data_IF_150434180521
#
_entry.id   IF_150434180521
#
_cell.length_a   1.000
_cell.length_b   1.000
_cell.length_c   1.000
_cell.angle_alpha   90.00
_cell.angle_beta   90.00
_cell.angle_gamma   90.00
#
_symmetry.space_group_name_H-M   'P 1'
#
loop_
_entity.id
_entity.type
_entity.pdbx_description
1 polymer ?
#
# COMPACT_ATOMS: atom_id res chain seq x y z
N UNK A 1 -0.63 26.39 -44.25
CA UNK A 1 -0.57 27.17 -43.66
C UNK A 1 -1.38 27.66 -42.35
N UNK A 2 -1.01 27.03 -40.86
CA UNK A 2 -1.98 27.91 -40.37
C UNK A 2 -2.22 29.10 -39.96
N UNK A 3 -3.41 29.99 -39.94
CA UNK A 3 -3.99 31.29 -39.88
C UNK A 3 -2.95 32.30 -38.90
N UNK A 4 -2.98 32.99 -38.96
CA UNK A 4 -2.37 33.91 -37.93
C UNK A 4 -3.07 34.01 -36.75
N UNK A 5 -4.43 33.49 -36.69
CA UNK A 5 -5.48 33.67 -35.58
C UNK A 5 -5.15 32.29 -34.92
N UNK A 6 -5.17 30.70 -35.38
CA UNK A 6 -4.70 29.83 -34.66
C UNK A 6 -3.59 30.14 -34.00
N UNK A 7 -2.53 30.22 -34.55
CA UNK A 7 -0.79 30.47 -33.61
C UNK A 7 -1.34 31.43 -32.49
N UNK A 8 -2.50 32.65 -32.47
CA UNK A 8 -2.47 33.76 -31.41
C UNK A 8 -3.12 32.56 -30.86
N UNK A 9 -4.42 31.55 -30.53
CA UNK A 9 -4.79 30.94 -29.36
C UNK A 9 -4.45 29.72 -29.00
N UNK A 10 -2.99 29.49 -29.84
CA UNK A 10 -2.35 28.14 -29.52
C UNK A 10 -1.08 29.08 -28.45
N UNK A 11 -0.72 29.94 -28.47
CA UNK A 11 -0.11 30.39 -28.17
C UNK A 11 -0.16 30.66 -26.58
N UNK A 12 -1.98 31.76 -26.47
CA UNK A 12 -2.76 32.23 -25.25
C UNK A 12 -3.05 30.73 -24.50
N UNK A 13 -3.19 29.75 -25.50
CA UNK A 13 -3.43 28.10 -24.58
C UNK A 13 -2.33 27.66 -23.82
N UNK A 14 -1.10 27.55 -24.42
CA UNK A 14 0.13 27.53 -24.50
C UNK A 14 0.57 28.01 -22.95
N UNK A 15 0.14 29.91 -23.12
CA UNK A 15 0.82 30.54 -21.77
C UNK A 15 -0.57 30.52 -20.88
N UNK A 16 -1.76 29.99 -20.90
CA UNK A 16 -2.48 30.05 -20.08
C UNK A 16 -1.95 28.64 -18.86
N UNK A 17 -1.42 27.21 -19.77
CA UNK A 17 -1.04 26.32 -19.15
C UNK A 17 0.07 26.77 -18.41
N UNK A 18 1.05 27.51 -19.07
CA UNK A 18 2.63 27.41 -18.45
C UNK A 18 2.37 28.17 -17.39
N UNK A 19 1.46 29.26 -17.54
CA UNK A 19 0.57 30.16 -16.06
C UNK A 19 0.37 29.03 -15.02
N UNK A 20 -0.66 28.81 -15.44
CA UNK A 20 -1.88 27.69 -14.95
C UNK A 20 -0.48 27.01 -14.03
N UNK A 21 0.34 26.20 -14.28
CA UNK A 21 1.45 25.23 -14.10
C UNK A 21 2.78 26.39 -13.21
N UNK A 22 2.68 26.90 -12.77
CA UNK A 22 3.59 28.42 -12.49
C UNK A 22 2.75 28.55 -11.17
N UNK A 23 1.66 29.42 -11.21
CA UNK A 23 1.12 28.97 -9.97
C UNK A 23 0.37 28.31 -9.02
N UNK A 24 0.00 27.05 -9.39
CA UNK A 24 -0.02 25.71 -9.21
C UNK A 24 1.07 25.81 -8.15
N UNK A 25 2.19 25.25 -8.59
CA UNK A 25 3.26 24.90 -8.06
C UNK A 25 3.53 25.89 -6.77
N UNK A 26 3.48 27.25 -6.98
CA UNK A 26 3.17 28.40 -5.97
C UNK A 26 2.77 28.47 -4.67
N UNK A 27 1.30 27.73 -5.27
CA UNK A 27 -0.03 28.10 -4.54
C UNK A 27 0.11 26.94 -3.70
N UNK A 28 0.89 25.53 -4.21
CA UNK A 28 0.59 24.17 -3.88
C UNK A 28 1.50 24.33 -2.13
N UNK A 29 2.95 25.01 -3.36
CA UNK A 29 4.34 24.86 -2.14
C UNK A 29 3.94 25.74 -1.19
N UNK A 30 3.12 27.15 -1.32
CA UNK A 30 2.87 27.53 -0.33
C UNK A 30 1.45 27.38 0.95
N UNK A 31 0.63 26.73 0.38
CA UNK A 31 -0.22 25.30 0.87
C UNK A 31 0.44 24.60 2.00
N UNK A 32 1.21 23.63 1.18
CA UNK A 32 2.18 22.78 1.80
C UNK A 32 3.33 23.88 3.14
N UNK A 33 3.47 24.62 3.22
CA UNK A 33 4.50 25.33 3.97
C UNK A 33 3.42 26.15 4.72
N UNK A 34 2.15 26.58 4.73
CA UNK A 34 1.33 26.72 5.38
C UNK A 34 0.94 25.38 7.18
N UNK A 35 1.36 24.07 6.28
CA UNK A 35 0.95 22.96 6.64
C UNK A 35 2.05 22.76 7.42
N UNK A 36 3.31 22.70 6.72
CA UNK A 36 4.62 22.41 7.61
C UNK A 36 4.60 23.57 8.78
N UNK A 37 4.56 24.49 8.72
CA UNK A 37 5.00 25.69 9.46
C UNK A 37 4.20 25.21 10.72
N UNK A 38 2.97 24.67 10.90
CA UNK A 38 2.27 24.79 12.14
C UNK A 38 2.26 23.73 13.29
N UNK A 39 3.49 23.40 12.92
CA UNK A 39 4.34 21.98 13.81
C UNK A 39 4.48 22.51 15.40
N UNK A 40 3.22 22.13 16.24
CA UNK A 40 3.49 22.21 17.60
C UNK A 40 3.47 20.26 17.75
N UNK A 41 4.46 20.39 18.81
CA UNK A 41 5.29 18.75 19.12
C UNK A 41 3.74 18.10 20.31
N UNK A 42 2.74 17.69 19.67
CA UNK A 42 1.83 16.82 19.74
C UNK A 42 1.60 15.87 18.67
N UNK A 43 1.85 14.67 19.04
CA UNK A 43 1.83 13.40 18.65
C UNK A 43 1.78 13.73 16.73
N UNK A 44 2.82 13.10 16.84
CA UNK A 44 3.97 13.10 15.35
C UNK A 44 2.96 11.51 14.50
N UNK A 45 1.58 11.20 14.85
CA UNK A 45 0.39 10.26 14.21
C UNK A 45 -0.20 10.63 13.58
N UNK A 46 -1.31 11.78 13.96
CA UNK A 46 -1.93 12.06 13.50
C UNK A 46 -1.58 13.83 12.95
N UNK A 47 -1.45 14.40 11.74
CA UNK A 47 -1.47 15.68 11.69
C UNK A 47 -2.45 16.36 11.29
N UNK A 48 -3.61 16.60 12.13
CA UNK A 48 -4.86 17.35 12.55
C UNK A 48 -5.09 18.45 11.06
N UNK A 49 -3.65 19.21 11.67
CA UNK A 49 -3.55 20.34 10.13
C UNK A 49 -3.73 19.92 8.63
N UNK A 50 -3.13 18.80 8.15
CA UNK A 50 -3.33 18.30 7.09
C UNK A 50 -4.25 17.82 6.79
N UNK A 51 -5.10 17.22 7.67
CA UNK A 51 -6.49 16.51 7.39
C UNK A 51 -7.36 18.20 7.14
N UNK A 52 -7.55 18.67 8.33
CA UNK A 52 -8.28 19.78 8.36
C UNK A 52 -7.81 20.85 7.15
N UNK A 53 -6.59 20.99 6.69
CA UNK A 53 -5.95 21.66 5.43
C UNK A 53 -6.71 21.24 4.17
N UNK A 54 -6.46 20.03 4.02
CA UNK A 54 -7.25 19.51 2.84
C UNK A 54 -8.86 19.11 2.64
N UNK A 55 -9.66 19.50 3.92
CA UNK A 55 -10.89 19.82 4.25
C UNK A 55 -11.33 20.90 3.94
N UNK A 56 -10.46 22.01 4.60
CA UNK A 56 -10.88 23.83 4.15
C UNK A 56 -10.51 23.76 2.26
N UNK A 57 -9.23 23.02 1.52
CA UNK A 57 -9.20 22.73 0.22
C UNK A 57 -10.79 22.40 -0.07
N UNK A 58 -10.98 21.37 -0.27
CA UNK A 58 -12.32 20.28 -0.76
C UNK A 58 -13.31 21.64 -0.51
N UNK A 59 -13.56 22.31 0.71
CA UNK A 59 -14.89 23.61 0.61
C UNK A 59 -14.41 24.54 -0.31
N UNK A 60 -13.01 25.01 -0.94
CA UNK A 60 -12.92 25.66 -1.64
C UNK A 60 -12.59 25.56 -2.78
N UNK A 61 -13.28 24.19 -2.94
CA UNK A 61 -12.80 23.31 -4.08
C UNK A 61 -13.64 23.55 -5.44
N UNK A 62 -13.87 24.31 -6.26
CA UNK A 62 -14.21 25.21 -7.40
C UNK A 62 -13.58 26.54 -7.94
N UNK A 63 -12.68 27.06 -7.22
CA UNK A 63 -12.56 28.49 -7.31
C UNK A 63 -10.73 28.60 -7.30
N UNK A 64 -10.30 27.95 -7.28
CA UNK A 64 -8.32 27.84 -7.64
C UNK A 64 -8.33 26.48 -8.75
N UNK A 65 -7.26 27.28 -9.13
CA UNK A 65 -6.75 26.16 -10.44
C UNK A 65 -5.75 25.00 -9.96
N UNK A 66 -5.82 24.90 -8.10
CA UNK A 66 -5.31 24.07 -7.83
C UNK A 66 -5.85 22.35 -7.24
N UNK A 67 -5.64 21.20 -7.36
CA UNK A 67 -6.46 20.36 -7.00
C UNK A 67 -5.58 19.75 -5.66
N UNK A 68 -6.78 19.05 -5.01
CA UNK A 68 -6.57 18.18 -3.58
C UNK A 68 -4.98 17.39 -3.77
N UNK A 69 -5.13 16.03 -4.84
CA UNK A 69 -4.30 15.67 -5.56
C UNK A 69 -2.93 16.48 -5.53
N UNK A 70 -3.15 17.38 -5.78
CA UNK A 70 -1.54 18.20 -6.01
C UNK A 70 -0.96 18.81 -4.63
N UNK A 71 -1.49 18.95 -3.66
CA UNK A 71 -1.68 19.54 -2.73
C UNK A 71 -1.05 18.35 -1.57
N UNK A 72 -1.83 17.53 -1.76
CA UNK A 72 -1.55 16.29 -1.14
C UNK A 72 0.09 15.65 -1.20
N UNK A 73 -0.23 15.74 -2.43
CA UNK A 73 1.47 15.16 -3.07
C UNK A 73 2.32 16.09 -2.70
N UNK A 74 2.47 16.94 -2.76
CA UNK A 74 3.28 18.00 -1.85
C UNK A 74 3.77 17.93 -0.37
N UNK A 75 2.46 17.83 0.32
CA UNK A 75 2.98 17.70 1.61
C UNK A 75 3.14 16.21 2.23
N UNK A 76 3.17 15.33 1.35
CA UNK A 76 3.48 13.87 1.49
C UNK A 76 4.56 13.72 0.26
N UNK A 77 5.45 14.17 -0.16
CA UNK A 77 6.52 14.23 -1.36
C UNK A 77 6.74 13.17 -0.68
N UNK A 78 7.53 12.91 0.75
CA UNK A 78 8.58 12.03 1.30
C UNK A 78 8.13 11.23 1.65
N UNK A 79 6.79 10.74 1.55
CA UNK A 79 6.32 9.62 2.19
C UNK A 79 5.07 8.91 1.23
N UNK A 80 5.37 9.36 -0.39
CA UNK A 80 4.38 8.26 -1.28
C UNK A 80 4.92 6.96 -1.31
N UNK A 81 4.06 5.91 -1.28
CA UNK A 81 4.78 4.40 -1.76
C UNK A 81 4.33 4.21 -3.14
N UNK A 82 5.16 3.46 -3.91
CA UNK A 82 5.24 3.22 -5.20
C UNK A 82 5.92 1.71 -5.15
N UNK A 83 5.95 1.24 -6.21
CA UNK A 83 6.26 -0.21 -6.57
C UNK A 83 7.89 0.00 -6.83
N UNK A 84 8.83 -0.55 -6.06
CA UNK A 84 10.30 -0.53 -6.14
C UNK A 84 10.45 -1.65 -7.23
N UNK A 85 10.95 -1.05 -8.65
CA UNK A 85 11.04 -2.34 -9.68
C UNK A 85 12.84 -3.30 -9.10
N UNK A 86 13.30 -2.46 -8.57
CA UNK A 86 14.60 -3.79 -8.43
C UNK A 86 13.87 -4.68 -7.32
N UNK A 87 12.83 -4.41 -6.34
CA UNK A 87 12.57 -5.63 -5.82
C UNK A 87 11.72 -6.55 -5.78
N UNK A 88 10.88 -6.16 -7.20
CA UNK A 88 9.66 -6.84 -8.17
C UNK A 88 10.83 -7.61 -9.12
N UNK A 89 12.08 -7.14 -9.72
CA UNK A 89 12.85 -8.26 -10.33
C UNK A 89 13.59 -9.10 -9.48
N UNK A 90 13.99 -8.63 -8.15
CA UNK A 90 14.77 -9.60 -7.13
C UNK A 90 13.56 -10.53 -7.19
N UNK A 91 12.64 -10.29 -6.66
CA UNK A 91 11.38 -11.24 -6.76
C UNK A 91 11.23 -12.36 -7.66
N UNK A 92 10.87 -11.88 -8.52
CA UNK A 92 10.48 -12.44 -10.26
C UNK A 92 11.75 -13.51 -10.65
N UNK A 93 13.17 -13.14 -10.39
CA UNK A 93 14.88 -13.52 -10.31
C UNK A 93 14.81 -14.72 -9.55
N UNK A 94 14.64 -14.50 -8.62
CA UNK A 94 14.29 -15.62 -7.20
C UNK A 94 13.64 -16.60 -7.46
N UNK A 95 12.13 -16.14 -7.74
CA UNK A 95 11.27 -17.23 -7.98
C UNK A 95 11.41 -18.23 -8.89
N UNK A 96 11.99 -17.61 -10.15
CA UNK A 96 12.63 -18.66 -11.31
C UNK A 96 13.51 -19.58 -10.85
N UNK A 97 14.56 -19.24 -10.12
CA UNK A 97 15.85 -19.92 -8.98
C UNK A 97 14.92 -21.19 -8.34
N UNK A 98 13.53 -21.07 -8.01
CA UNK A 98 13.26 -22.13 -6.80
C UNK A 98 13.35 -23.26 -7.19
N UNK A 99 13.23 -24.41 -6.45
CA UNK A 99 13.38 -25.59 -6.78
C UNK A 99 11.65 -26.33 -6.80
N UNK A 100 11.60 -27.57 -7.67
CA UNK A 100 10.63 -27.82 -8.16
C UNK A 100 9.21 -28.19 -7.14
N UNK A 101 10.26 -28.49 -5.75
CA UNK A 101 8.95 -29.08 -4.61
C UNK A 101 8.44 -27.65 -4.00
N UNK A 102 9.52 -26.59 -3.85
CA UNK A 102 8.92 -25.63 -3.46
C UNK A 102 7.94 -24.55 -4.77
N UNK A 103 7.86 -24.81 -5.67
CA UNK A 103 7.12 -23.71 -6.52
C UNK A 103 5.81 -24.85 -7.14
N UNK A 104 5.72 -26.00 -6.58
CA UNK A 104 4.64 -26.69 -6.78
C UNK A 104 3.58 -26.44 -5.38
N UNK A 105 4.58 -26.58 -3.85
CA UNK A 105 3.53 -25.73 -3.18
C UNK A 105 3.02 -24.69 -3.32
N UNK A 106 3.83 -23.43 -3.84
CA UNK A 106 3.16 -22.03 -4.35
C UNK A 106 1.97 -22.31 -5.26
N UNK A 107 2.52 -23.39 -6.05
CA UNK A 107 1.27 -23.66 -7.45
C UNK A 107 -0.01 -24.23 -7.35
N UNK A 108 -0.23 -24.84 -6.38
CA UNK A 108 -1.52 -25.78 -5.73
C UNK A 108 -2.42 -24.40 -4.88
N UNK A 109 -2.19 -23.39 -4.98
CA UNK A 109 -2.91 -22.43 -3.84
C UNK A 109 -4.28 -21.79 -5.03
N UNK A 110 -5.45 -22.49 -4.65
CA UNK A 110 -6.62 -21.71 -4.30
C UNK A 110 -6.76 -21.52 -2.88
N UNK A 111 -7.19 -20.21 -2.86
CA UNK A 111 -7.49 -18.99 -1.53
C UNK A 111 -6.33 -19.41 -0.26
N UNK A 112 -5.84 -18.41 -0.37
CA UNK A 112 -5.30 -17.59 0.35
C UNK A 112 -6.18 -16.47 1.26
N UNK A 113 -6.08 -16.47 2.38
CA UNK A 113 -6.67 -15.60 3.44
C UNK A 113 -6.61 -14.25 3.05
N UNK A 114 -7.89 -14.00 2.54
CA UNK A 114 -7.94 -12.50 1.48
C UNK A 114 -8.81 -12.26 3.18
N UNK A 115 -8.30 -10.62 3.11
CA UNK A 115 -9.00 -9.51 4.13
C UNK A 115 -10.78 -10.22 3.90
N UNK A 116 -11.02 -9.87 5.42
CA UNK A 116 -12.25 -10.33 5.63
C UNK A 116 -12.90 -11.82 5.82
N UNK A 117 -12.51 -12.68 4.91
CA UNK A 117 -12.53 -14.24 4.73
C UNK A 117 -11.60 -15.19 5.73
N UNK A 118 -11.99 -14.86 6.98
CA UNK A 118 -11.49 -15.67 8.48
C UNK A 118 -12.65 -16.56 8.51
N UNK A 119 -13.05 -17.33 7.80
CA UNK A 119 -13.47 -18.45 8.31
C UNK A 119 -12.85 -20.07 9.27
N UNK A 120 -13.37 -20.79 9.80
CA UNK A 120 -12.97 -22.35 10.27
C UNK A 120 -12.21 -22.69 9.41
N UNK A 121 -12.13 -22.35 8.18
CA UNK A 121 -11.55 -23.75 7.21
C UNK A 121 -10.15 -23.90 7.05
N UNK A 122 -9.52 -24.58 7.48
CA UNK A 122 -8.02 -24.54 7.04
C UNK A 122 -7.80 -25.12 5.56
N UNK A 123 -7.04 -24.28 4.77
CA UNK A 123 -6.54 -24.65 3.71
C UNK A 123 -5.71 -26.03 3.62
N UNK A 124 -5.79 -26.91 3.21
CA UNK A 124 -4.96 -28.07 2.90
C UNK A 124 -3.48 -28.22 2.88
N UNK A 125 -2.92 -27.06 2.28
CA UNK A 125 -1.54 -26.87 2.02
C UNK A 125 -0.63 -25.67 2.86
N UNK A 126 -1.60 -25.02 3.67
CA UNK A 126 -1.12 -23.88 4.80
C UNK A 126 0.51 -24.88 5.42
N UNK A 127 0.70 -26.31 5.59
CA UNK A 127 2.31 -26.57 6.41
C UNK A 127 3.23 -26.61 5.17
N UNK A 128 2.91 -27.25 3.69
CA UNK A 128 3.43 -27.36 2.71
C UNK A 128 4.26 -25.80 2.07
N UNK A 129 3.71 -24.46 2.44
CA UNK A 129 3.88 -23.15 2.42
C UNK A 129 4.85 -22.91 3.57
N UNK A 130 4.06 -23.45 4.54
CA UNK A 130 5.19 -22.78 5.76
C UNK A 130 6.32 -23.62 5.69
N UNK A 131 5.93 -24.89 5.51
CA UNK A 131 7.69 -25.44 4.94
C UNK A 131 8.40 -24.87 3.89
N UNK A 132 7.66 -24.18 2.57
CA UNK A 132 8.83 -23.84 1.89
C UNK A 132 9.06 -22.55 2.26
N UNK A 133 8.28 -21.55 3.11
CA UNK A 133 9.04 -20.48 3.66
C UNK A 133 10.05 -20.27 4.59
N UNK A 134 10.20 -21.53 5.09
CA UNK A 134 11.33 -21.92 6.18
C UNK A 134 11.99 -22.63 5.54
N UNK A 135 12.16 -23.15 4.34
CA UNK A 135 13.35 -24.27 3.28
C UNK A 135 14.32 -22.67 3.24
N UNK A 136 15.80 -23.27 3.56
CA UNK A 136 16.91 -21.80 3.43
C UNK A 136 16.86 -21.65 1.99
N UNK A 137 16.80 -22.16 1.11
CA UNK A 137 16.59 -21.68 -0.25
C UNK A 137 15.77 -21.41 -0.69
N UNK A 138 14.35 -20.54 -0.08
CA UNK A 138 13.47 -20.12 -0.29
C UNK A 138 14.00 -18.31 0.13
N UNK A 139 14.87 -18.31 0.77
CA UNK A 139 15.42 -16.58 1.18
C UNK A 139 15.91 -16.02 0.11
N UNK A 140 15.37 -15.21 0.01
CA UNK A 140 15.77 -13.82 -0.74
C UNK A 140 17.27 -13.43 0.13
N UNK A 141 17.99 -12.94 -0.86
CA UNK A 141 19.27 -12.61 -0.76
C UNK A 141 19.43 -10.76 0.34
N UNK A 142 18.48 -10.58 0.15
CA UNK A 142 18.12 -9.36 1.27
C UNK A 142 16.57 -9.17 1.36
N UNK A 143 16.32 -8.57 2.39
CA UNK A 143 14.73 -8.16 2.85
C UNK A 143 14.16 -7.47 2.10
N UNK A 144 13.12 -7.30 1.65
CA UNK A 144 12.17 -6.70 0.88
C UNK A 144 10.63 -6.40 1.78
N UNK A 145 9.97 -5.34 1.16
CA UNK A 145 8.88 -4.65 1.70
C UNK A 145 7.65 -5.07 1.13
N UNK A 146 6.92 -5.70 1.76
CA UNK A 146 5.73 -6.15 1.31
C UNK A 146 4.77 -5.88 1.62
N UNK A 147 3.05 -5.20 1.12
CA UNK A 147 2.16 -4.48 1.45
C UNK A 147 0.97 -5.49 1.60
N UNK A 148 0.46 -5.28 3.17
CA UNK A 148 -1.02 -6.07 2.75
C UNK A 148 -2.21 -4.94 3.58
N UNK A 149 -2.99 -4.78 2.62
CA UNK A 149 -4.14 -4.09 2.88
C UNK A 149 -4.89 -4.59 3.97
N UNK A 150 -5.63 -3.88 5.02
CA UNK A 150 -6.30 -4.24 5.88
C UNK A 150 -7.60 -3.40 6.28
N UNK A 151 -8.93 -3.59 6.72
CA UNK A 151 -9.51 -2.61 7.40
C UNK A 151 -10.18 -3.49 8.35
N UNK A 152 -11.28 -2.03 8.81
CA UNK A 152 -12.19 -2.75 10.19
C UNK A 152 -13.39 -3.76 9.41
N UNK A 153 -12.84 -5.20 9.59
CA UNK A 153 -13.86 -5.85 9.02
C UNK A 153 -14.68 -6.26 10.89
N UNK A 154 -15.53 -6.45 10.58
CA UNK A 154 -16.70 -6.77 12.00
C UNK A 154 -16.31 -8.23 12.26
N UNK A 155 -15.28 -8.90 11.88
CA UNK A 155 -14.76 -10.56 12.18
C UNK A 155 -13.87 -10.05 13.48
N UNK A 156 -12.88 -9.05 13.05
CA UNK A 156 -11.74 -8.88 14.05
C UNK A 156 -11.76 -7.44 14.75
N UNK A 157 -12.86 -6.67 15.44
CA UNK A 157 -12.66 -5.82 16.03
C UNK A 157 -11.43 -5.25 16.90
N UNK A 158 -10.79 -6.20 17.62
CA UNK A 158 -9.43 -6.57 18.80
C UNK A 158 -8.62 -5.76 17.52
N UNK A 159 -8.43 -6.79 16.89
CA UNK A 159 -6.80 -6.32 16.08
C UNK A 159 -7.16 -5.26 15.59
N UNK A 160 -8.36 -4.38 14.89
CA UNK A 160 -8.30 -3.05 14.34
C UNK A 160 -7.95 -1.95 15.45
N UNK A 161 -8.53 -2.13 16.89
CA UNK A 161 -7.92 -1.80 17.82
C UNK A 161 -6.81 -1.65 18.67
N UNK A 162 -6.32 -2.92 17.99
CA UNK A 162 -4.67 -2.71 18.19
C UNK A 162 -3.75 -2.15 17.39
N UNK A 163 -4.47 -2.06 15.93
CA UNK A 163 -3.53 -1.38 14.51
C UNK A 163 -3.43 0.55 14.79
N UNK A 164 -4.75 0.36 15.41
CA UNK A 164 -4.98 1.91 15.41
C UNK A 164 -4.28 2.85 16.91
N UNK A 165 -3.81 2.05 17.41
CA UNK A 165 -3.44 2.09 19.26
C UNK A 165 -1.61 1.77 19.14
N UNK A 166 -1.13 0.83 17.96
CA UNK A 166 0.44 0.49 18.31
C UNK A 166 1.20 1.61 17.83
N UNK A 167 2.39 1.39 18.66
CA UNK A 167 3.19 1.92 18.79
C UNK A 167 4.89 0.94 18.20
N UNK A 168 5.24 1.82 18.20
CA UNK A 168 6.99 0.76 17.66
C UNK A 168 7.44 0.06 18.84
N UNK A 169 7.87 -1.17 18.76
CA UNK A 169 7.93 -2.36 19.68
C UNK A 169 7.02 -2.75 20.40
N UNK A 170 5.26 -2.58 19.83
CA UNK A 170 4.39 -3.30 19.79
C UNK A 170 4.60 -4.63 19.22
N UNK A 171 3.52 -5.86 19.67
CA UNK A 171 3.73 -6.83 18.87
C UNK A 171 1.71 -7.02 18.55
N UNK A 172 2.16 -6.75 16.90
CA UNK A 172 0.36 -7.41 16.24
C UNK A 172 0.33 -8.50 16.36
N UNK A 173 -0.06 -9.41 17.30
CA UNK A 173 -0.73 -11.12 17.04
C UNK A 173 -1.45 -10.90 15.51
N UNK A 174 -0.81 -11.95 14.82
CA UNK A 174 -1.60 -12.00 13.25
C UNK A 174 -2.40 -13.38 13.58
N UNK A 175 -2.80 -13.88 11.84
CA UNK A 175 -3.00 -15.20 11.98
C UNK A 175 -1.81 -16.02 11.87
N UNK A 176 -2.55 -17.33 12.12
CA UNK A 176 -1.53 -18.09 12.36
C UNK A 176 -1.56 -18.51 10.89
N UNK A 177 -1.58 -18.51 10.12
CA UNK A 177 -1.67 -18.83 8.62
C UNK A 177 -1.04 -17.93 7.62
N UNK A 178 -0.10 -18.52 6.62
CA UNK A 178 0.79 -17.95 5.55
C UNK A 178 -0.21 -16.65 5.08
N UNK A 179 -0.31 -15.52 5.05
CA UNK A 179 -0.51 -14.69 4.67
C UNK A 179 -0.68 -14.14 3.27
N UNK A 180 -1.23 -13.81 2.24
CA UNK A 180 -0.97 -13.14 0.99
C UNK A 180 -1.01 -11.85 1.22
N UNK A 181 -0.10 -10.85 0.99
CA UNK A 181 0.72 -9.73 0.51
C UNK A 181 0.47 -9.52 -1.11
N UNK A 182 0.83 -8.09 -1.45
CA UNK A 182 1.41 -7.62 -2.74
C UNK A 182 2.95 -6.98 -2.19
N UNK A 183 4.10 -6.94 -3.31
CA UNK A 183 4.89 -6.45 -3.39
C UNK A 183 4.34 -4.78 -3.91
N UNK A 184 3.26 -4.64 -4.62
CA UNK A 184 3.14 -3.16 -4.95
C UNK A 184 1.72 -2.39 -3.90
N UNK A 185 2.37 -1.46 -3.36
CA UNK A 185 1.32 -1.16 -2.49
C UNK A 185 0.05 -0.58 -3.12
N UNK A 186 0.29 0.05 -4.30
CA UNK A 186 -1.04 0.35 -4.98
C UNK A 186 -1.97 -0.96 -5.12
N UNK A 187 -1.48 -2.03 -5.50
CA UNK A 187 -2.56 -3.66 -5.26
C UNK A 187 -3.33 -3.33 -4.13
N UNK A 188 -2.57 -3.64 -2.84
CA UNK A 188 -2.78 -3.71 -1.22
C UNK A 188 -3.51 -2.44 -0.91
N UNK A 189 -3.62 -1.56 -1.81
CA UNK A 189 -4.04 -0.06 -1.36
C UNK A 189 -5.89 -0.15 -2.12
N UNK A 190 -5.87 -1.33 -2.85
CA UNK A 190 -7.02 -1.25 -3.49
C UNK A 190 -8.31 -1.19 -2.62
N UNK A 191 -9.53 -1.31 -3.07
CA UNK A 191 -10.67 -0.91 -2.55
C UNK A 191 -11.12 -2.04 -2.19
N UNK A 192 -10.49 -3.26 -2.43
CA UNK A 192 -11.26 -4.72 -2.26
C UNK A 192 -10.70 -4.84 -0.77
N UNK A 193 -9.27 -4.36 -0.76
CA UNK A 193 -8.45 -4.84 0.64
C UNK A 193 -8.39 -3.21 1.48
N UNK A 194 -8.14 -2.53 1.56
CA UNK A 194 -8.08 -1.47 2.29
C UNK A 194 -9.51 -0.46 1.77
N UNK A 195 -10.10 -0.76 2.81
CA UNK A 195 -11.14 0.22 2.75
C UNK A 195 -11.53 1.90 2.96
N UNK A 196 -11.75 2.42 2.08
CA UNK A 196 -11.91 4.18 2.46
C UNK A 196 -10.66 4.81 2.24
N UNK A 197 -10.05 6.17 2.74
CA UNK A 197 -9.34 6.66 2.95
C UNK A 197 -9.13 7.54 1.33
N UNK A 198 -9.55 7.71 0.44
CA UNK A 198 -9.77 8.54 -0.51
C UNK A 198 -9.62 10.05 -0.77
N UNK A 199 -8.77 10.07 -1.02
CA UNK A 199 -8.80 11.78 -1.38
C UNK A 199 -9.73 12.51 -1.20
N UNK A 200 -10.98 12.16 -2.43
CA UNK A 200 -12.20 12.77 -2.68
C UNK A 200 -13.34 12.16 -1.90
N UNK A 201 -13.06 11.18 -0.63
CA UNK A 201 -14.80 10.93 -0.05
C UNK A 201 -15.06 11.99 0.68
N UNK A 202 -16.61 12.36 1.14
CA UNK A 202 -17.07 13.48 1.58
C UNK A 202 -16.91 13.46 3.28
N UNK A 203 -16.70 12.14 3.71
CA UNK A 203 -16.12 12.04 5.24
C UNK A 203 -15.05 12.41 5.80
N UNK A 204 -14.55 13.44 5.14
CA UNK A 204 -12.88 13.33 5.49
C UNK A 204 -12.16 12.47 5.10
N UNK A 205 -10.38 12.77 4.69
CA UNK A 205 -10.09 11.03 4.24
C UNK A 205 -9.75 10.52 5.68
N UNK A 206 -10.61 10.21 6.40
CA UNK A 206 -10.17 9.53 7.74
C UNK A 206 -9.79 7.65 7.39
N UNK A 207 -9.36 7.00 7.61
CA UNK A 207 -9.12 5.73 6.93
C UNK A 207 -9.85 5.17 7.74
N UNK A 208 -10.48 4.03 6.42
CA UNK A 208 -11.42 2.70 7.04
C UNK A 208 -10.24 1.72 7.16
N UNK A 209 -9.41 2.21 6.26
CA UNK A 209 -8.21 0.37 6.93
C UNK A 209 -7.32 1.16 6.34
N UNK A 210 -5.66 0.02 6.27
CA UNK A 210 -4.38 0.94 6.17
C UNK A 210 -3.72 0.00 5.83
N UNK A 211 -2.10 0.09 5.63
CA UNK A 211 -1.51 -0.65 5.07
C UNK A 211 -0.72 -1.57 6.24
N UNK A 212 -0.23 -2.60 5.97
CA UNK A 212 0.94 -3.44 6.61
C UNK A 212 1.83 -3.23 5.82
N UNK A 213 3.16 -3.09 6.21
CA UNK A 213 4.19 -2.91 5.11
C UNK A 213 5.62 -3.63 5.92
N UNK A 214 5.37 -5.02 5.34
CA UNK A 214 5.95 -6.02 6.23
C UNK A 214 7.44 -6.71 5.89
N UNK A 215 8.39 -5.78 6.07
CA UNK A 215 9.95 -6.01 5.73
C UNK A 215 10.30 -7.48 5.98
N UNK A 216 11.04 -8.05 4.97
CA UNK A 216 11.28 -9.75 5.25
C UNK A 216 12.29 -10.49 4.52
N UNK A 217 13.19 -11.02 4.46
CA UNK A 217 13.78 -12.15 3.48
C UNK A 217 12.89 -13.14 3.41
N UNK A 218 12.09 -13.72 4.14
CA UNK A 218 11.41 -14.93 3.65
C UNK A 218 9.93 -14.63 3.04
N UNK A 219 9.74 -14.83 1.36
CA UNK A 219 8.65 -14.57 1.13
C UNK A 219 8.67 -15.36 0.37
N UNK A 220 7.61 -15.71 -0.93
CA UNK A 220 7.51 -16.27 -1.78
C UNK A 220 6.75 -15.99 -2.71
N UNK A 221 7.11 -14.79 -4.03
CA UNK A 221 7.16 -15.08 -4.76
C UNK A 221 5.91 -15.53 -5.60
N UNK A 222 4.32 -15.18 -5.51
CA UNK A 222 3.43 -15.70 -6.49
C UNK A 222 2.65 -15.61 -7.54
N UNK A 223 2.71 -14.33 -7.62
CA UNK A 223 2.36 -13.24 -8.50
C UNK A 223 2.87 -13.46 -10.24
N UNK A 224 2.54 -13.31 -11.36
CA UNK A 224 2.83 -13.56 -12.81
C UNK A 224 2.62 -15.06 -13.32
N UNK A 225 2.16 -16.20 -12.25
CA UNK A 225 1.51 -17.36 -12.22
C UNK A 225 0.87 -17.43 -13.51
N UNK A 226 1.64 -17.65 -14.89
CA UNK A 226 0.93 -18.82 -16.01
C UNK A 226 -0.03 -19.46 -15.69
N UNK A 227 -1.47 -19.56 -16.52
CA UNK A 227 -2.37 -20.75 -16.29
C UNK A 227 -1.57 -22.19 -16.35
N UNK A 228 -1.99 -22.81 -15.77
CA UNK A 228 -1.65 -24.34 -15.79
C UNK A 228 -2.91 -24.89 -15.43
N UNK A 229 -3.85 -25.09 -16.43
CA UNK A 229 -4.98 -25.75 -16.29
C UNK A 229 -6.34 -25.23 -16.25
N UNK A 230 -6.60 -24.30 -17.63
CA UNK A 230 -8.61 -24.63 -17.62
C UNK A 230 -9.31 -23.36 -17.27
N UNK A 231 -9.15 -22.95 -15.78
CA UNK A 231 -9.83 -22.38 -14.74
C UNK A 231 -8.96 -20.90 -14.57
N UNK A 232 -9.54 -20.21 -14.63
CA UNK A 232 -9.05 -18.43 -14.31
C UNK A 232 -9.19 -17.60 -13.33
N UNK A 233 -7.88 -17.69 -12.54
CA UNK A 233 -8.04 -16.44 -11.93
C UNK A 233 -7.71 -15.15 -11.63
N UNK A 234 -7.21 -14.93 -13.14
CA UNK A 234 -6.76 -13.74 -13.99
C UNK A 234 -6.17 -12.56 -13.24
N UNK A 235 -5.82 -12.71 -12.02
CA UNK A 235 -5.96 -11.62 -10.81
C UNK A 235 -4.28 -11.34 -10.29
N UNK A 236 -3.92 -13.25 -10.08
CA UNK A 236 -2.21 -12.87 -9.63
C UNK A 236 -0.94 -12.10 -10.62
N UNK A 237 -1.51 -12.52 -11.80
CA UNK A 237 -0.61 -11.53 -12.79
C UNK A 237 -0.33 -10.39 -12.25
N UNK A 238 -1.33 -8.97 -11.99
CA UNK A 238 -2.22 -8.39 -11.61
C UNK A 238 -2.21 -7.94 -10.37
N UNK A 239 -2.02 -8.87 -9.41
CA UNK A 239 -1.57 -8.38 -8.02
C UNK A 239 -0.68 -8.70 -7.46
N UNK A 240 0.58 -8.85 -8.38
CA UNK A 240 2.17 -9.30 -7.95
C UNK A 240 2.22 -9.69 -6.46
N UNK A 241 1.44 -10.70 -6.17
CA UNK A 241 0.97 -11.54 -5.09
C UNK A 241 2.39 -12.17 -4.14
N UNK A 242 2.54 -12.12 -3.24
CA UNK A 242 3.54 -12.35 -2.41
C UNK A 242 2.98 -12.96 -1.01
N UNK A 243 3.69 -14.39 -0.50
CA UNK A 243 3.01 -15.11 0.57
C UNK A 243 3.82 -14.86 1.42
N UNK A 244 3.43 -14.31 2.88
CA UNK A 244 4.51 -14.71 3.82
C UNK A 244 3.76 -15.43 4.87
N UNK A 245 4.97 -15.68 5.70
CA UNK A 245 4.21 -16.27 7.34
C UNK A 245 4.97 -15.67 8.43
N UNK A 246 4.25 -14.82 9.20
CA UNK A 246 4.48 -13.52 9.82
C UNK A 246 3.08 -13.61 11.15
N UNK A 247 3.35 -14.88 11.80
CA UNK A 247 2.09 -15.09 13.09
C UNK A 247 2.00 -13.71 14.04
N UNK A 248 3.22 -13.14 14.08
CA UNK A 248 3.43 -12.16 15.08
C UNK A 248 4.49 -11.27 14.10
N UNK A 249 3.79 -9.96 13.89
CA UNK A 249 4.27 -8.86 13.39
C UNK A 249 4.89 -7.87 14.50
N UNK A 250 6.39 -7.32 14.57
CA UNK A 250 6.31 -5.96 15.45
C UNK A 250 6.23 -4.78 14.88
N UNK A 251 6.10 -3.98 15.46
CA UNK A 251 5.67 -2.54 14.84
C UNK A 251 7.15 -2.18 14.74
N UNK A 252 7.66 -1.36 13.92
CA UNK A 252 8.81 -0.84 13.82
C UNK A 252 8.61 0.99 13.44
N UNK A 253 7.63 1.22 13.16
CA UNK A 253 7.28 2.36 12.93
C UNK A 253 5.54 2.78 12.27
N UNK A 254 5.53 3.45 12.06
CA UNK A 254 3.74 3.98 11.92
C UNK A 254 4.08 5.54 11.11
N UNK A 255 3.31 5.62 10.16
CA UNK A 255 2.76 6.68 9.30
C UNK A 255 1.96 6.73 8.24
N UNK A 256 1.50 8.10 8.00
CA UNK A 256 0.70 8.63 6.87
C UNK A 256 1.55 8.17 5.39
N UNK A 257 1.03 7.41 4.18
CA UNK A 257 1.22 7.78 2.83
C UNK A 257 0.51 7.93 2.25
N UNK A 258 0.60 8.79 1.12
CA UNK A 258 -0.09 8.73 -0.50
C UNK A 258 0.20 7.13 -0.88
N UNK A 259 -0.67 6.58 -1.29
CA UNK A 259 -0.89 5.65 -2.41
C UNK A 259 -1.81 5.51 -3.37
N UNK A 260 -1.65 5.63 -4.56
CA UNK A 260 -2.30 5.46 -5.54
C UNK A 260 -3.11 3.95 -6.00
N UNK A 261 -4.51 4.34 -5.94
CA UNK A 261 -4.94 2.85 -6.04
C UNK A 261 -5.19 2.00 -7.70
N UNK A 262 -5.17 0.94 -7.62
CA UNK A 262 -5.04 0.83 -9.45
C UNK A 262 -6.51 0.86 -10.14
N UNK A 263 -7.13 1.85 -9.59
CA UNK A 263 -8.20 2.87 -9.83
C UNK A 263 -7.79 4.02 -10.49
N UNK A 264 -6.45 4.60 -10.27
CA UNK A 264 -5.71 5.89 -10.50
C UNK A 264 -6.19 7.06 -9.07
N UNK A 265 -7.47 6.53 -8.57
CA UNK A 265 -7.62 7.36 -7.49
C UNK A 265 -6.54 7.46 -6.19
N UNK A 266 -6.06 8.91 -5.32
CA UNK A 266 -4.78 8.45 -4.52
C UNK A 266 -5.89 8.45 -3.31
N UNK A 267 -5.18 7.46 -2.86
CA UNK A 267 -5.34 7.16 -0.62
C UNK A 267 -4.74 7.84 -0.05
N UNK A 268 -5.01 8.22 1.17
CA UNK A 268 -4.07 8.37 2.08
C UNK A 268 -4.58 7.75 3.33
N UNK A 269 -3.51 6.57 3.47
CA UNK A 269 -3.41 5.60 4.53
C UNK A 269 -2.61 5.69 5.33
N UNK A 270 -2.88 4.90 6.45
CA UNK A 270 -2.22 4.47 7.45
C UNK A 270 -1.28 3.73 7.56
N UNK A 271 0.01 3.90 7.38
CA UNK A 271 0.52 2.71 6.97
C UNK A 271 1.90 2.14 8.73
N UNK A 272 1.64 1.28 8.68
CA UNK A 272 2.36 0.02 9.71
C UNK A 272 3.66 -0.58 9.38
N UNK A 273 4.67 -0.21 9.82
CA UNK A 273 6.07 -0.65 9.47
C UNK A 273 6.13 -1.76 10.23
N UNK A 274 6.75 -2.63 10.04
CA UNK A 274 6.64 -4.61 10.70
C UNK A 274 7.37 -4.93 10.00
N UNK A 275 7.83 -6.24 11.37
CA UNK A 275 9.01 -7.14 10.31
C UNK A 275 8.48 -8.33 11.54
N UNK A 276 8.09 -8.92 11.02
CA UNK A 276 8.33 -10.73 11.31
C UNK A 276 8.57 -10.94 12.96
N UNK A 277 8.06 -10.96 14.00
CA UNK A 277 8.87 -11.42 15.36
C UNK A 277 9.14 -12.85 15.02
N UNK A 278 10.67 -12.82 15.08
CA UNK A 278 11.16 -14.54 15.35
C UNK A 278 10.65 -14.85 16.52
N UNK A 279 10.59 -14.41 17.61
CA UNK A 279 9.85 -14.72 18.90
C UNK A 279 9.85 -16.45 19.16
N UNK A 280 10.74 -17.01 19.91
CA UNK A 280 11.02 -18.33 20.60
C UNK A 280 10.39 -19.14 19.30
N UNK A 281 11.11 -19.89 18.06
CA UNK A 281 9.93 -20.74 17.45
C UNK A 281 9.74 -21.92 18.21
N UNK A 282 8.68 -22.22 18.21
CA UNK A 282 8.58 -23.75 18.93
C UNK A 282 9.10 -24.30 18.52
N UNK A 283 10.43 -25.16 19.19
CA UNK A 283 11.07 -26.81 18.46
C UNK A 283 9.99 -27.64 18.65
#
# INVERSE_FOLDING_TARGET
>A
MRTRAERRQRAHEQWARDVAGCYDRELVLEAAQRVAGRDQPRRAWHRPDVAAVLEDLRQFGGYLPVTLESVASAIYSDSTLTLDAGDLTLMREHAAGLPPEITAAIARRSYTAKPGVLGPTGYENDEEIVDALNDPRSRLPRPVTLYRGEHHSGAHPQFARTVTQARPGDLLTHHRRPISASIDPSIAASSEFALGGHLTDERGATPGGWLLAITTDRALYAGDRARHSGGDDGRATFEKEVVVYAPRLRVTGLREALVRSPHGALKRLLVLACTPDAGDSPR
#
